data_IF_469175457414
#
_entry.id   IF_469175457414
#
_cell.length_a   1.000
_cell.length_b   1.000
_cell.length_c   1.000
_cell.angle_alpha   90.00
_cell.angle_beta   90.00
_cell.angle_gamma   90.00
#
_symmetry.space_group_name_H-M   'P 1'
#
loop_
_entity.id
_entity.type
_entity.pdbx_description
1 polymer ?
#
# COMPACT_ATOMS: atom_id res chain seq x y z
N UNK A 1 28.50 1.65 2.15
CA UNK A 1 29.86 2.76 2.27
C UNK A 1 29.41 4.08 2.44
N UNK A 2 28.24 4.53 1.48
CA UNK A 2 27.41 6.31 1.26
C UNK A 2 27.37 6.40 2.95
N UNK A 3 26.07 5.64 3.57
CA UNK A 3 25.52 6.06 4.62
C UNK A 3 26.51 5.80 5.80
N UNK A 4 27.63 5.50 5.62
CA UNK A 4 28.59 4.80 6.70
C UNK A 4 30.18 6.06 6.92
N UNK A 5 29.83 6.72 5.66
CA UNK A 5 30.84 8.56 5.32
C UNK A 5 32.54 7.79 5.67
N UNK A 6 32.71 6.27 4.66
CA UNK A 6 33.72 5.96 4.64
C UNK A 6 34.22 6.68 3.52
N UNK A 7 35.59 7.16 3.94
CA UNK A 7 36.33 8.48 3.14
C UNK A 7 35.97 9.61 3.51
N UNK A 8 35.04 10.50 4.43
CA UNK A 8 35.03 11.48 4.70
C UNK A 8 36.20 11.61 6.38
N UNK A 9 36.25 13.07 6.51
CA UNK A 9 37.27 13.24 7.17
C UNK A 9 36.64 13.49 9.06
N UNK A 10 35.52 13.59 9.05
CA UNK A 10 34.32 13.93 10.06
C UNK A 10 33.79 12.31 10.33
N UNK A 11 33.24 11.94 11.28
CA UNK A 11 32.13 10.49 11.36
C UNK A 11 31.23 11.29 11.05
N UNK A 12 30.91 10.61 10.26
CA UNK A 12 28.91 10.87 9.77
C UNK A 12 27.49 10.19 10.41
N UNK A 13 27.40 11.21 10.30
CA UNK A 13 25.82 10.79 11.18
C UNK A 13 24.63 10.78 10.28
N UNK A 14 24.65 9.59 9.51
CA UNK A 14 23.36 9.40 8.29
C UNK A 14 21.69 9.20 9.31
N UNK A 15 21.01 10.14 9.82
CA UNK A 15 19.34 10.03 9.92
C UNK A 15 18.78 9.71 8.80
N UNK A 16 17.83 8.18 9.53
CA UNK A 16 16.89 8.23 8.16
C UNK A 16 15.76 7.85 8.73
N UNK A 17 14.68 9.13 8.34
CA UNK A 17 13.41 9.42 8.78
C UNK A 17 12.25 9.14 8.26
N UNK A 18 11.74 7.85 8.76
CA UNK A 18 11.00 6.97 8.49
C UNK A 18 9.38 8.12 8.74
N UNK A 19 9.15 9.14 8.98
CA UNK A 19 7.87 9.42 9.34
C UNK A 19 7.04 10.13 7.79
N UNK A 20 7.78 10.30 7.05
CA UNK A 20 7.24 10.59 6.02
C UNK A 20 6.79 9.23 4.64
N UNK A 21 6.97 8.12 5.57
CA UNK A 21 6.44 6.33 4.83
C UNK A 21 5.20 6.78 5.61
N UNK A 22 4.12 6.47 4.51
CA UNK A 22 2.64 6.41 5.60
C UNK A 22 2.20 5.03 6.21
N UNK A 23 2.74 3.90 6.13
CA UNK A 23 2.17 2.53 6.44
C UNK A 23 3.27 2.34 7.20
N UNK A 24 2.86 1.13 8.21
CA UNK A 24 3.59 0.96 8.99
C UNK A 24 4.33 -0.65 7.61
N UNK A 25 3.57 -0.84 7.16
CA UNK A 25 4.22 -2.05 6.18
C UNK A 25 5.21 -1.10 4.84
N UNK A 26 5.27 -0.60 4.92
CA UNK A 26 6.18 0.32 4.04
C UNK A 26 7.59 0.14 4.91
N UNK A 27 6.94 1.10 6.42
CA UNK A 27 8.66 0.91 6.70
C UNK A 27 9.04 -0.03 7.53
N UNK A 28 8.23 -1.29 7.69
CA UNK A 28 8.63 -2.32 7.78
C UNK A 28 9.63 -3.05 6.85
N UNK A 29 8.87 -2.75 5.67
CA UNK A 29 9.85 -3.53 4.32
C UNK A 29 10.92 -2.67 3.99
N UNK A 30 10.95 -1.13 4.20
CA UNK A 30 12.33 -0.25 4.05
C UNK A 30 13.49 -0.68 5.02
N UNK A 31 12.76 -0.80 6.42
CA UNK A 31 13.87 -1.05 7.70
C UNK A 31 14.50 -2.54 6.92
N UNK A 32 13.67 -3.10 6.72
CA UNK A 32 14.33 -5.21 6.27
C UNK A 32 14.88 -4.53 4.88
N UNK A 33 14.70 -4.15 4.18
CA UNK A 33 15.62 -3.98 3.11
C UNK A 33 17.24 -3.10 3.72
N UNK A 34 16.74 -2.08 4.53
CA UNK A 34 17.83 -1.43 4.90
C UNK A 34 18.84 -2.61 5.82
N UNK A 35 18.59 -2.91 7.00
CA UNK A 35 18.68 -3.70 7.73
C UNK A 35 19.28 -5.17 6.76
N UNK A 36 18.80 -5.73 5.53
CA UNK A 36 19.21 -6.59 4.80
C UNK A 36 20.58 -6.25 3.66
N UNK A 37 20.55 -4.73 3.42
CA UNK A 37 21.94 -4.29 3.01
C UNK A 37 23.03 -3.68 3.90
N UNK A 38 22.81 -3.66 4.84
CA UNK A 38 23.52 -3.68 6.18
C UNK A 38 24.86 -5.21 6.69
N UNK A 39 23.61 -6.23 6.53
CA UNK A 39 23.88 -7.26 6.86
C UNK A 39 25.26 -8.12 6.00
N UNK A 40 24.31 -7.96 4.72
CA UNK A 40 25.74 -8.31 3.49
C UNK A 40 26.52 -7.55 3.58
N UNK A 41 26.34 -5.93 4.06
CA UNK A 41 28.15 -5.27 3.83
C UNK A 41 28.69 -5.72 5.05
N UNK A 42 28.32 -5.95 6.31
CA UNK A 42 29.30 -6.34 7.40
C UNK A 42 30.01 -7.78 7.22
N UNK A 43 29.10 -8.67 6.46
CA UNK A 43 29.47 -9.81 6.04
C UNK A 43 30.84 -9.09 4.96
N UNK A 44 30.95 -9.02 4.28
CA UNK A 44 31.86 -8.56 2.86
C UNK A 44 33.29 -7.50 3.43
N UNK A 45 33.06 -6.71 4.58
CA UNK A 45 33.68 -6.04 5.74
C UNK A 45 33.81 -6.56 7.47
N UNK A 46 34.44 -7.79 7.27
CA UNK A 46 34.45 -8.19 8.81
C UNK A 46 35.46 -7.34 9.64
N UNK A 47 35.47 -6.95 10.51
CA UNK A 47 36.49 -5.67 11.39
C UNK A 47 36.20 -6.39 12.91
N UNK A 48 37.15 -6.25 13.56
CA UNK A 48 37.38 -6.97 15.31
C UNK A 48 37.30 -5.42 16.07
N UNK A 49 37.22 -4.35 15.63
CA UNK A 49 36.99 -3.12 15.83
C UNK A 49 35.83 -2.46 15.12
N UNK A 50 35.16 -1.62 16.13
CA UNK A 50 33.70 -0.84 15.97
C UNK A 50 34.35 0.03 14.64
N UNK A 51 33.00 -0.24 13.61
CA UNK A 51 33.55 0.45 12.82
C UNK A 51 32.50 1.13 12.03
N UNK A 52 30.89 1.21 13.15
CA UNK A 52 29.84 1.70 12.62
C UNK A 52 29.02 1.08 14.10
N UNK A 53 27.56 2.19 14.42
CA UNK A 53 26.79 1.94 15.02
C UNK A 53 25.03 2.33 14.18
N UNK A 54 24.71 1.30 14.48
CA UNK A 54 23.20 1.01 13.42
C UNK A 54 21.90 1.22 14.67
N UNK A 55 21.28 2.06 14.59
CA UNK A 55 20.64 2.77 16.02
C UNK A 55 18.95 2.99 14.91
N UNK A 56 18.42 2.46 16.22
CA UNK A 56 17.11 1.64 15.41
C UNK A 56 16.12 2.47 16.87
N UNK A 57 15.24 3.84 16.79
CA UNK A 57 14.28 4.28 17.93
C UNK A 57 12.76 3.96 17.25
N UNK A 58 12.01 3.70 18.51
CA UNK A 58 10.67 2.56 18.89
C UNK A 58 10.85 1.51 18.06
N UNK A 59 12.26 0.72 18.58
CA UNK A 59 11.57 -0.24 17.63
C UNK A 59 10.79 -1.65 17.55
N UNK A 60 9.35 -1.06 18.90
CA UNK A 60 8.68 -2.33 19.29
C UNK A 60 7.99 -3.05 17.72
N UNK A 61 7.43 -1.36 17.09
CA UNK A 61 6.76 -1.70 15.96
C UNK A 61 7.41 -2.84 14.59
N UNK A 62 9.21 -3.23 14.41
CA UNK A 62 9.49 -4.25 14.00
C UNK A 62 10.09 -5.71 14.85
N UNK A 63 9.63 -5.52 15.86
CA UNK A 63 10.12 -6.65 16.80
C UNK A 63 9.34 -6.55 17.87
N UNK A 64 8.01 -7.31 17.38
CA UNK A 64 6.61 -7.09 18.50
C UNK A 64 7.17 -8.84 18.97
N UNK A 65 6.31 -8.48 20.07
CA UNK A 65 6.53 -9.60 20.79
C UNK A 65 5.39 -10.76 20.18
N UNK A 66 5.61 -11.94 20.55
CA UNK A 66 4.44 -12.72 20.09
C UNK A 66 4.49 -13.52 18.89
N UNK A 67 2.91 -13.82 18.12
CA UNK A 67 3.41 -14.81 16.63
C UNK A 67 3.42 -13.74 15.87
N UNK A 68 3.40 -12.71 15.82
CA UNK A 68 3.87 -11.45 14.87
C UNK A 68 4.99 -11.69 13.97
N UNK A 69 4.75 -12.00 12.64
CA UNK A 69 6.18 -11.83 11.81
C UNK A 69 6.33 -10.24 11.08
N UNK A 70 7.14 -9.58 11.47
CA UNK A 70 7.09 -8.39 10.71
C UNK A 70 8.51 -8.72 9.12
N UNK A 71 8.45 -7.88 8.42
CA UNK A 71 9.10 -7.95 7.33
C UNK A 71 10.73 -7.48 8.05
N UNK A 72 10.71 -7.08 8.88
CA UNK A 72 12.34 -6.55 9.28
C UNK A 72 12.50 -7.60 10.63
N UNK A 73 11.79 -8.15 11.45
CA UNK A 73 11.75 -8.66 12.63
C UNK A 73 13.30 -9.58 12.16
N UNK A 74 13.16 -11.12 11.49
CA UNK A 74 13.99 -11.56 11.08
C UNK A 74 15.40 -11.58 10.69
N UNK A 75 15.68 -10.59 9.74
CA UNK A 75 16.66 -9.75 9.64
C UNK A 75 17.56 -8.72 10.76
N UNK A 76 16.76 -8.04 11.67
CA UNK A 76 17.30 -7.18 13.05
C UNK A 76 17.57 -8.33 13.81
N UNK A 77 16.80 -9.88 14.08
CA UNK A 77 17.14 -10.25 15.40
C UNK A 77 18.90 -11.43 14.87
N UNK A 78 18.73 -11.60 13.33
CA UNK A 78 19.97 -12.02 12.68
C UNK A 78 21.25 -10.82 12.91
N UNK A 79 21.20 -9.38 12.58
CA UNK A 79 21.69 -8.67 12.92
C UNK A 79 21.87 -8.53 14.61
N UNK A 80 21.30 -8.38 15.47
CA UNK A 80 21.32 -8.33 17.09
C UNK A 80 22.56 -9.41 17.41
N UNK A 81 22.30 -10.72 16.40
CA UNK A 81 22.89 -11.69 17.36
C UNK A 81 24.59 -11.70 16.49
N UNK A 82 24.37 -10.98 15.11
CA UNK A 82 26.07 -10.87 14.61
C UNK A 82 26.45 -10.04 14.43
N UNK A 83 26.14 -8.87 14.88
CA UNK A 83 26.82 -7.81 14.35
C UNK A 83 28.26 -7.29 15.12
N UNK A 84 28.01 -7.56 16.54
CA UNK A 84 29.25 -7.59 17.49
C UNK A 84 30.42 -8.37 16.77
N UNK A 85 30.69 -9.73 16.00
CA UNK A 85 31.70 -10.03 15.67
C UNK A 85 32.38 -9.55 13.96
N UNK A 86 31.51 -8.26 13.12
CA UNK A 86 31.64 -7.67 12.27
C UNK A 86 32.31 -6.34 12.91
N UNK A 87 32.40 -5.77 13.84
CA UNK A 87 32.60 -4.77 14.42
C UNK A 87 31.28 -3.34 14.34
N UNK A 88 30.28 -4.29 14.12
CA UNK A 88 28.86 -3.90 14.33
C UNK A 88 28.57 -3.38 15.75
N UNK A 89 28.21 -2.06 15.89
CA UNK A 89 27.16 -1.98 17.33
C UNK A 89 25.78 -1.94 16.95
N UNK A 90 25.20 -2.02 17.92
CA UNK A 90 23.25 -1.61 17.56
C UNK A 90 23.18 -1.44 18.83
N UNK A 91 22.37 -0.06 18.52
CA UNK A 91 21.41 0.89 19.96
C UNK A 91 19.64 0.79 19.34
N UNK A 92 19.25 0.29 20.57
CA UNK A 92 18.17 -0.11 19.92
C UNK A 92 17.10 0.63 21.13
N UNK A 93 16.16 1.82 21.19
CA UNK A 93 15.15 2.31 21.99
C UNK A 93 13.22 2.03 21.59
N UNK A 94 13.25 1.90 22.62
CA UNK A 94 11.22 1.34 22.97
C UNK A 94 10.71 2.37 24.04
N UNK A 95 9.36 2.73 23.59
CA UNK A 95 8.99 3.39 24.76
C UNK A 95 7.86 1.90 25.45
N UNK A 96 7.56 1.29 24.67
CA UNK A 96 6.82 0.13 25.14
C UNK A 96 7.58 -1.11 25.19
N UNK A 97 8.88 -1.25 26.01
CA UNK A 97 9.47 -2.49 26.62
C UNK A 97 8.54 -3.78 26.57
N UNK A 98 6.95 -3.46 26.86
CA UNK A 98 6.37 -4.62 27.07
C UNK A 98 6.24 -4.91 25.66
N UNK A 99 6.04 -4.78 24.71
CA UNK A 99 5.54 -5.13 23.18
C UNK A 99 6.68 -5.85 22.75
N UNK A 100 7.81 -6.15 23.12
CA UNK A 100 9.14 -6.33 21.91
C UNK A 100 9.58 -7.78 22.47
N UNK A 101 10.06 -8.67 21.28
CA UNK A 101 10.43 -9.79 21.30
C UNK A 101 11.55 -10.02 22.53
N UNK A 102 11.06 -10.37 23.37
CA UNK A 102 12.43 -10.61 24.59
C UNK A 102 13.60 -10.79 24.03
N UNK A 103 13.45 -12.07 23.46
CA UNK A 103 14.64 -13.33 23.09
C UNK A 103 15.72 -12.07 21.85
N UNK A 104 15.03 -11.05 21.07
CA UNK A 104 16.57 -10.24 20.45
C UNK A 104 16.94 -9.24 22.06
N UNK A 105 16.42 -8.75 22.65
CA UNK A 105 16.76 -8.04 23.51
C UNK A 105 17.77 -8.15 24.27
N UNK A 106 17.99 -9.76 24.38
CA UNK A 106 18.71 -10.71 25.13
C UNK A 106 19.97 -11.01 25.13
N UNK A 107 20.16 -10.37 23.25
CA UNK A 107 21.68 -10.12 22.80
C UNK A 107 22.34 -8.85 23.18
N UNK A 108 21.52 -7.91 23.64
CA UNK A 108 22.33 -6.32 24.32
C UNK A 108 22.84 -6.79 25.34
N UNK A 109 24.35 -6.54 25.38
CA UNK A 109 25.12 -6.49 26.83
C UNK A 109 24.81 -4.97 27.86
N UNK A 110 24.66 -4.35 27.00
CA UNK A 110 24.21 -2.70 27.44
C UNK A 110 22.90 -2.19 27.68
N UNK A 111 22.02 -1.64 28.58
CA UNK A 111 20.65 -1.59 29.17
C UNK A 111 20.98 0.01 29.49
N UNK A 112 19.97 0.35 29.17
CA UNK A 112 19.82 2.38 29.70
C UNK A 112 17.76 2.31 30.05
N UNK A 113 17.75 2.12 31.57
CA UNK A 113 16.66 2.18 31.65
C UNK A 113 15.79 2.89 32.00
N UNK A 114 14.81 4.17 31.55
CA UNK A 114 14.16 5.18 32.22
C UNK A 114 13.03 4.82 33.49
N UNK A 115 12.19 5.49 33.58
CA UNK A 115 11.43 5.42 34.04
C UNK A 115 10.18 5.01 33.80
N UNK A 116 9.63 3.81 35.02
CA UNK A 116 8.54 3.19 34.39
C UNK A 116 7.83 2.40 35.29
N UNK A 117 6.71 2.54 35.52
CA UNK A 117 5.38 3.06 36.69
C UNK A 117 4.85 1.67 36.66
N UNK A 118 4.19 0.57 35.28
CA UNK A 118 3.11 -0.18 35.37
C UNK A 118 3.76 -1.11 35.87
N UNK A 119 2.89 -1.92 36.33
CA UNK A 119 3.50 -3.17 37.09
C UNK A 119 3.93 -4.16 35.79
N UNK A 120 3.18 -4.25 35.01
CA UNK A 120 3.54 -5.27 33.37
C UNK A 120 4.64 -5.04 33.04
N UNK A 121 4.92 -3.66 32.39
CA UNK A 121 6.28 -2.84 32.13
C UNK A 121 7.88 -3.62 33.49
N UNK A 122 7.18 -3.28 34.71
CA UNK A 122 8.35 -3.96 35.41
C UNK A 122 8.83 -4.96 35.57
N UNK A 123 7.59 -5.88 35.20
CA UNK A 123 7.40 -7.64 35.01
C UNK A 123 8.64 -8.06 34.04
N UNK A 124 7.77 -7.10 32.91
CA UNK A 124 8.62 -7.51 31.27
C UNK A 124 10.30 -7.37 31.53
N UNK A 125 10.88 -6.06 32.08
CA UNK A 125 12.25 -5.75 32.30
C UNK A 125 12.96 -6.62 33.65
N UNK A 126 12.12 -7.10 34.94
CA UNK A 126 12.46 -8.18 35.62
C UNK A 126 13.20 -9.18 34.97
N UNK A 127 12.24 -9.87 34.47
CA UNK A 127 12.69 -11.31 33.85
C UNK A 127 14.23 -10.81 32.96
N UNK A 128 14.10 -10.09 31.95
CA UNK A 128 15.54 -9.15 31.33
C UNK A 128 16.54 -9.18 32.13
N UNK A 129 16.42 -8.34 33.29
CA UNK A 129 17.55 -8.11 33.88
C UNK A 129 18.44 -9.51 35.27
N UNK A 130 16.87 -10.14 35.39
CA UNK A 130 17.34 -11.33 35.91
C UNK A 130 18.40 -12.49 35.01
N UNK A 131 18.15 -12.58 33.83
CA UNK A 131 18.69 -13.09 32.72
C UNK A 131 20.26 -12.63 32.42
N UNK A 132 20.46 -11.13 32.84
CA UNK A 132 21.96 -10.60 32.81
C UNK A 132 22.28 -10.92 34.20
N UNK A 133 21.73 -11.79 34.73
CA UNK A 133 22.86 -12.53 36.49
C UNK A 133 23.30 -11.21 37.29
N UNK A 134 21.93 -10.10 37.48
CA UNK A 134 21.88 -9.31 38.13
C UNK A 134 21.31 -9.35 39.81
N UNK A 135 22.53 -9.57 40.60
CA UNK A 135 22.45 -9.89 42.00
C UNK A 135 21.28 -9.12 42.90
N UNK A 136 21.02 -7.57 42.26
CA UNK A 136 20.26 -6.44 42.98
C UNK A 136 18.94 -6.23 41.95
N UNK A 137 18.68 -7.12 41.32
CA UNK A 137 17.04 -6.83 40.48
C UNK A 137 15.99 -6.37 41.57
N UNK A 138 15.95 -6.82 42.46
CA UNK A 138 14.58 -5.80 43.40
C UNK A 138 15.03 -4.74 43.95
N UNK A 139 16.12 -4.65 44.09
CA UNK A 139 16.84 -2.84 44.85
C UNK A 139 16.63 -2.16 43.39
N UNK A 140 16.80 -2.08 42.62
CA UNK A 140 16.92 -1.61 41.32
C UNK A 140 14.91 -1.42 40.31
N UNK A 141 14.25 -1.98 41.09
CA UNK A 141 12.89 -2.47 40.19
C UNK A 141 12.37 -1.09 41.12
N UNK A 142 12.64 -1.38 42.72
CA UNK A 142 12.00 -0.34 43.11
C UNK A 142 12.30 1.15 43.13
N UNK A 143 13.67 1.23 42.44
CA UNK A 143 14.00 2.78 41.99
C UNK A 143 13.36 3.00 40.65
N UNK A 144 13.07 2.44 39.79
CA UNK A 144 12.73 2.67 38.30
C UNK A 144 11.16 3.43 38.52
N UNK A 145 10.03 3.45 39.34
CA UNK A 145 8.99 4.35 39.06
C UNK A 145 9.05 5.96 39.67
N UNK A 146 10.53 5.92 40.15
CA UNK A 146 11.28 7.14 40.99
C UNK A 146 11.82 8.07 40.20
N UNK A 147 12.45 7.36 39.19
CA UNK A 147 13.55 8.51 38.13
C UNK A 147 12.63 9.38 37.76
N UNK A 148 13.31 10.49 37.42
CA UNK A 148 12.58 11.17 36.88
C UNK A 148 13.10 11.51 35.20
N UNK A 149 12.36 12.31 34.20
CA UNK A 149 13.14 12.79 32.53
C UNK A 149 14.23 12.59 33.13
N UNK A 150 15.01 12.04 32.04
CA UNK A 150 16.13 11.99 31.77
C UNK A 150 17.59 11.58 32.74
N UNK A 151 16.69 10.40 33.92
CA UNK A 151 17.60 9.78 34.38
C UNK A 151 17.26 8.04 34.14
N UNK A 152 18.33 7.53 34.08
CA UNK A 152 18.11 5.99 33.39
C UNK A 152 19.42 5.36 34.58
N UNK A 153 18.66 4.35 34.91
CA UNK A 153 19.95 3.10 35.70
C UNK A 153 20.62 2.59 34.21
N UNK A 154 21.54 2.41 34.34
CA UNK A 154 22.34 1.61 33.23
C UNK A 154 22.82 0.81 33.63
N UNK A 155 22.93 -0.58 32.65
CA UNK A 155 23.61 -1.90 32.93
C UNK A 155 24.44 -2.34 32.10
N UNK A 156 25.85 -2.83 32.41
CA UNK A 156 26.49 -3.47 31.31
C UNK A 156 27.36 -4.39 32.10
N UNK A 157 26.75 -6.14 32.31
CA UNK A 157 27.52 -6.69 33.46
C UNK A 157 28.77 -6.97 33.12
N UNK A 158 29.16 -6.81 31.49
CA UNK A 158 30.53 -6.98 30.75
C UNK A 158 31.64 -5.82 31.11
N UNK A 159 31.64 -4.60 32.06
CA UNK A 159 32.20 -3.60 31.98
C UNK A 159 31.62 -3.31 33.18
N UNK A 160 30.91 -3.10 33.86
CA UNK A 160 30.60 -2.68 35.75
C UNK A 160 29.96 -3.98 36.39
N UNK A 161 30.36 -3.51 37.21
CA UNK A 161 29.93 -4.55 38.47
C UNK A 161 28.54 -4.11 39.12
N UNK A 162 28.51 -2.74 39.09
CA UNK A 162 27.17 -2.14 39.79
C UNK A 162 26.78 -1.72 38.53
N UNK A 163 25.27 -1.47 38.94
CA UNK A 163 24.33 0.03 38.03
C UNK A 163 24.60 1.47 38.56
N UNK A 164 24.96 1.55 37.11
CA UNK A 164 25.41 3.05 36.98
C UNK A 164 24.00 4.30 36.50
N UNK A 165 23.42 5.58 37.70
CA UNK A 165 22.78 6.13 38.27
C UNK A 165 23.31 6.90 37.04
N UNK A 166 22.60 6.73 35.43
CA UNK A 166 22.85 8.42 34.55
C UNK A 166 22.06 9.63 34.69
N UNK A 167 22.40 10.35 34.77
CA UNK A 167 21.48 11.67 34.31
C UNK A 167 21.92 12.02 32.62
N UNK A 168 21.14 12.07 31.75
CA UNK A 168 21.44 12.61 30.36
C UNK A 168 21.50 14.18 30.53
N UNK A 169 22.62 14.88 29.71
CA UNK A 169 22.51 16.22 29.39
C UNK A 169 21.09 16.49 28.48
N UNK A 170 21.18 18.18 29.06
CA UNK A 170 20.12 18.78 27.93
C UNK A 170 20.65 18.70 26.50
N UNK A 171 19.72 18.60 25.94
CA UNK A 171 20.26 18.86 24.28
C UNK A 171 20.49 20.05 23.57
N UNK A 172 21.59 20.36 22.74
CA UNK A 172 22.25 21.48 22.31
C UNK A 172 21.15 21.89 21.62
N UNK A 173 20.20 21.17 20.59
CA UNK A 173 19.35 21.64 19.46
C UNK A 173 17.85 21.28 19.83
N UNK A 174 17.22 22.05 19.16
CA UNK A 174 15.76 21.53 19.33
C UNK A 174 15.55 20.31 18.63
N UNK A 175 14.94 19.57 19.47
CA UNK A 175 14.19 17.98 18.52
C UNK A 175 13.14 18.20 18.24
N UNK A 176 12.73 18.44 16.56
CA UNK A 176 11.57 18.83 16.10
C UNK A 176 11.11 17.66 15.15
N UNK A 177 9.72 17.50 15.36
CA UNK A 177 9.04 16.33 14.40
C UNK A 177 9.29 17.14 12.98
N UNK A 178 9.82 16.24 11.87
CA UNK A 178 9.69 17.48 10.56
C UNK A 178 8.34 16.81 9.55
N UNK A 179 7.62 17.85 9.30
CA UNK A 179 6.70 17.16 7.96
C UNK A 179 7.04 16.91 7.11
N UNK A 180 6.46 16.31 6.10
CA UNK A 180 6.76 16.28 4.07
C UNK A 180 7.21 17.87 3.80
N UNK A 181 6.41 18.96 4.25
CA UNK A 181 7.02 19.99 3.77
C UNK A 181 8.20 20.78 4.14
N UNK A 182 8.75 20.74 5.45
CA UNK A 182 9.54 21.15 6.52
C UNK A 182 11.03 20.71 5.81
N UNK A 183 10.89 19.23 5.24
CA UNK A 183 11.93 18.27 4.65
C UNK A 183 12.11 19.23 3.41
N UNK A 184 11.15 19.20 2.83
CA UNK A 184 11.40 19.78 1.46
C UNK A 184 12.30 21.08 1.22
N UNK A 185 11.70 22.43 2.44
CA UNK A 185 12.23 23.41 2.54
C UNK A 185 13.52 23.55 3.02
N UNK A 186 13.54 22.18 4.03
CA UNK A 186 15.33 22.04 4.41
C UNK A 186 16.41 21.31 3.36
N UNK A 187 15.98 20.50 2.69
CA UNK A 187 16.76 19.99 1.52
C UNK A 187 17.17 21.02 0.24
N UNK A 188 18.32 21.41 0.48
CA UNK A 188 19.41 21.88 -0.20
C UNK A 188 19.61 21.62 -1.74
N UNK A 189 19.65 22.50 -2.93
CA UNK A 189 20.02 22.02 -3.95
C UNK A 189 20.93 21.39 -4.13
N UNK A 190 21.84 21.76 -3.29
CA UNK A 190 22.77 20.66 -3.41
C UNK A 190 22.69 19.29 -2.85
N UNK A 191 21.89 19.09 -1.78
CA UNK A 191 21.59 17.58 -1.25
C UNK A 191 20.43 17.18 -2.10
N UNK A 192 19.98 18.01 -3.01
CA UNK A 192 19.07 17.17 -4.09
C UNK A 192 20.00 17.00 -5.56
N UNK A 193 20.41 17.80 -5.55
CA UNK A 193 22.13 17.34 -6.93
C UNK A 193 22.53 16.23 -5.85
N UNK A 194 23.24 16.12 -5.31
CA UNK A 194 24.03 14.63 -4.91
C UNK A 194 23.46 13.20 -4.67
N UNK A 195 21.84 13.89 -4.18
CA UNK A 195 21.27 12.20 -3.83
C UNK A 195 20.35 11.71 -5.22
N UNK A 196 19.89 12.75 -6.26
CA UNK A 196 19.53 12.46 -7.94
C UNK A 196 20.63 11.45 -8.44
N UNK A 197 21.86 11.45 -8.00
CA UNK A 197 22.75 10.56 -8.84
C UNK A 197 22.36 9.07 -8.37
N UNK A 198 21.51 9.19 -7.21
CA UNK A 198 21.42 7.63 -6.46
C UNK A 198 19.47 7.24 -6.75
N UNK A 199 19.05 8.28 -6.79
CA UNK A 199 17.34 7.99 -7.40
C UNK A 199 17.45 6.98 -8.67
N UNK A 200 16.98 5.99 -7.63
CA UNK A 200 16.08 5.01 -8.65
C UNK A 200 16.32 5.87 -9.90
N UNK A 201 16.28 5.53 -11.51
CA UNK A 201 15.87 6.10 -12.55
C UNK A 201 14.88 5.72 -12.41
N UNK A 202 13.64 6.10 -12.23
CA UNK A 202 12.23 5.65 -12.03
C UNK A 202 12.71 4.96 -14.00
N UNK A 203 12.09 3.81 -13.99
CA UNK A 203 12.09 3.40 -15.74
C UNK A 203 11.37 4.51 -16.31
N UNK A 204 11.71 6.05 -17.12
CA UNK A 204 11.08 6.87 -17.64
C UNK A 204 9.67 6.54 -17.45
N UNK A 205 9.18 6.59 -17.08
CA UNK A 205 7.39 6.98 -17.36
C UNK A 205 7.86 8.06 -17.54
N UNK A 206 7.90 8.01 -19.25
CA UNK A 206 8.24 8.88 -20.47
C UNK A 206 7.50 9.98 -20.08
N UNK A 207 7.92 11.32 -19.39
CA UNK A 207 7.29 12.21 -19.22
C UNK A 207 7.58 12.53 -21.10
N UNK A 208 6.16 12.39 -21.64
CA UNK A 208 5.93 12.70 -22.97
C UNK A 208 5.99 14.34 -22.79
N UNK A 209 7.39 14.78 -22.75
CA UNK A 209 7.28 16.18 -23.96
C UNK A 209 6.17 15.29 -24.98
N UNK A 210 5.36 16.65 -25.37
CA UNK A 210 4.39 16.54 -26.25
C UNK A 210 4.98 16.43 -27.51
N UNK A 211 5.59 15.44 -27.74
CA UNK A 211 6.37 14.99 -29.41
C UNK A 211 5.48 13.55 -29.98
N UNK A 212 5.02 13.87 -30.91
CA UNK A 212 3.75 13.17 -31.19
C UNK A 212 4.54 11.56 -31.08
N UNK A 213 4.49 10.91 -30.87
CA UNK A 213 4.37 9.46 -30.61
C UNK A 213 2.81 8.70 -30.82
N UNK A 214 2.54 8.38 -32.11
CA UNK A 214 0.94 7.97 -31.99
C UNK A 214 0.82 7.34 -30.65
N UNK A 215 -0.98 8.02 -30.45
CA UNK A 215 -1.43 7.44 -28.84
C UNK A 215 -1.95 5.64 -29.14
N UNK A 216 -1.74 4.82 -28.52
CA UNK A 216 -2.03 3.15 -28.49
C UNK A 216 -3.79 3.29 -28.16
N UNK A 217 -4.67 3.21 -29.50
CA UNK A 217 -5.59 3.08 -29.04
C UNK A 217 -6.33 1.69 -30.38
N UNK A 218 -7.42 1.65 -29.49
CA UNK A 218 -8.40 0.58 -30.41
C UNK A 218 -9.06 1.28 -31.66
N UNK A 219 -9.29 0.48 -32.64
CA UNK A 219 -9.16 0.81 -34.31
C UNK A 219 -10.55 1.61 -33.63
N UNK A 220 -10.98 3.02 -35.06
CA UNK A 220 -11.77 3.28 -35.50
C UNK A 220 -12.43 3.13 -36.48
N UNK A 221 -13.73 2.35 -35.71
CA UNK A 221 -14.20 1.18 -37.16
C UNK A 221 -15.82 1.79 -37.77
N UNK A 222 -15.87 3.25 -37.46
CA UNK A 222 -17.21 3.50 -37.97
C UNK A 222 -16.41 5.23 -38.16
N UNK A 223 -17.22 5.57 -39.13
CA UNK A 223 -16.89 6.96 -39.16
C UNK A 223 -17.81 8.00 -38.53
N UNK A 224 -17.64 9.76 -38.55
CA UNK A 224 -17.98 10.55 -37.80
C UNK A 224 -19.85 10.31 -38.58
N UNK A 225 -19.95 10.41 -40.14
CA UNK A 225 -20.85 10.20 -40.48
C UNK A 225 -21.72 8.74 -40.16
N UNK A 226 -21.24 7.98 -40.20
CA UNK A 226 -22.16 6.35 -39.56
C UNK A 226 -22.52 7.11 -38.33
N UNK A 227 -21.37 7.04 -37.51
CA UNK A 227 -21.82 8.06 -35.66
C UNK A 227 -23.07 8.91 -36.13
N UNK A 228 -23.06 9.51 -36.79
CA UNK A 228 -24.32 10.96 -36.58
C UNK A 228 -25.68 10.38 -37.50
N UNK A 229 -25.28 9.22 -38.36
CA UNK A 229 -26.63 8.42 -38.53
C UNK A 229 -27.37 7.48 -37.30
N UNK A 230 -26.35 6.89 -36.50
CA UNK A 230 -26.71 6.47 -35.57
C UNK A 230 -27.31 6.93 -34.40
N UNK A 231 -26.76 7.80 -33.97
CA UNK A 231 -27.18 9.15 -33.10
C UNK A 231 -28.55 9.58 -33.51
N UNK A 232 -28.47 9.93 -34.84
CA UNK A 232 -30.28 10.92 -35.58
C UNK A 232 -30.95 9.72 -35.15
N UNK A 233 -31.12 8.17 -35.50
CA UNK A 233 -31.86 7.37 -35.48
C UNK A 233 -32.82 6.64 -34.02
N UNK A 234 -31.26 7.85 -32.98
CA UNK A 234 -31.92 7.43 -31.76
C UNK A 234 -32.56 8.62 -30.53
N UNK A 235 -32.45 9.76 -31.29
CA UNK A 235 -33.65 11.17 -31.27
C UNK A 235 -34.91 10.63 -30.63
N UNK A 236 -35.54 10.92 -29.52
CA UNK A 236 -36.72 10.97 -29.18
C UNK A 236 -37.53 11.47 -30.26
N UNK A 237 -38.75 11.20 -30.51
CA UNK A 237 -39.74 11.17 -31.38
C UNK A 237 -41.30 12.01 -30.66
N UNK A 238 -41.75 12.65 -31.01
CA UNK A 238 -43.24 13.02 -30.34
C UNK A 238 -43.67 12.11 -30.42
N UNK A 239 -43.73 10.69 -31.16
CA UNK A 239 -44.84 9.88 -30.53
C UNK A 239 -43.84 8.37 -31.13
N UNK A 240 -44.08 7.29 -29.96
CA UNK A 240 -43.34 6.48 -29.38
C UNK A 240 -42.58 6.04 -30.88
N UNK A 241 -42.87 5.52 -31.80
CA UNK A 241 -41.92 5.36 -33.18
C UNK A 241 -41.81 6.16 -34.35
N UNK A 242 -43.17 6.73 -34.23
CA UNK A 242 -43.37 8.27 -35.17
C UNK A 242 -43.59 9.11 -35.29
N UNK A 243 -43.40 10.56 -36.02
CA UNK A 243 -43.44 12.19 -35.51
C UNK A 243 -42.01 12.48 -36.01
N UNK A 244 -41.81 13.87 -35.73
CA UNK A 244 -40.60 14.49 -35.93
C UNK A 244 -39.89 14.27 -34.74
N UNK A 245 -38.62 14.54 -35.01
CA UNK A 245 -37.49 14.65 -33.52
C UNK A 245 -37.79 15.90 -33.28
N UNK A 246 -37.71 15.24 -31.48
CA UNK A 246 -38.22 16.31 -30.17
C UNK A 246 -37.14 17.33 -29.86
N UNK A 247 -36.12 16.59 -30.24
CA UNK A 247 -34.22 16.57 -29.81
C UNK A 247 -33.60 16.92 -31.19
N UNK A 248 -32.66 17.76 -31.05
CA UNK A 248 -31.57 18.56 -31.93
C UNK A 248 -30.60 17.62 -31.49
N UNK A 249 -29.28 17.51 -32.44
CA UNK A 249 -27.65 17.50 -31.97
C UNK A 249 -27.43 18.41 -31.59
N UNK A 250 -26.63 18.88 -30.80
CA UNK A 250 -25.35 19.96 -30.22
C UNK A 250 -23.95 19.88 -30.82
N UNK A 251 -23.93 18.49 -30.86
CA UNK A 251 -22.49 18.18 -31.00
C UNK A 251 -22.02 16.62 -31.00
N UNK A 252 -21.36 16.62 -31.78
CA UNK A 252 -20.43 14.60 -31.97
C UNK A 252 -19.12 14.67 -31.44
N UNK A 253 -18.78 14.24 -30.83
CA UNK A 253 -17.48 14.21 -31.00
C UNK A 253 -16.50 12.88 -30.49
N UNK A 254 -15.29 12.16 -31.22
CA UNK A 254 -14.86 11.42 -30.94
C UNK A 254 -14.01 11.32 -29.92
N UNK A 255 -14.10 10.84 -28.90
CA UNK A 255 -13.43 10.97 -27.11
C UNK A 255 -12.64 9.39 -27.23
N UNK A 256 -11.41 9.62 -26.66
CA UNK A 256 -10.63 8.64 -26.21
C UNK A 256 -10.16 7.82 -24.88
N UNK A 257 -11.09 7.26 -24.55
CA UNK A 257 -10.92 6.72 -22.87
C UNK A 257 -10.23 5.92 -22.48
N UNK A 258 -9.09 6.30 -21.41
CA UNK A 258 -7.83 5.52 -21.16
C UNK A 258 -8.24 4.44 -20.85
N UNK A 259 -7.88 3.26 -20.96
CA UNK A 259 -8.04 1.66 -20.46
C UNK A 259 -6.75 1.17 -19.75
N UNK A 260 -6.52 0.79 -18.47
CA UNK A 260 -5.30 0.84 -18.03
C UNK A 260 -5.11 -0.87 -18.05
N UNK A 261 -4.11 -1.23 -19.00
CA UNK A 261 -4.06 -2.78 -18.72
C UNK A 261 -3.05 -2.94 -17.96
N UNK A 262 -3.19 -3.88 -17.41
CA UNK A 262 -2.36 -4.57 -15.89
C UNK A 262 -1.85 -5.85 -16.82
N UNK A 263 -0.57 -6.25 -16.75
CA UNK A 263 0.32 -7.54 -16.98
C UNK A 263 -0.12 -7.97 -15.36
N UNK A 264 -0.51 -8.90 -15.05
CA UNK A 264 -0.37 -9.63 -13.49
C UNK A 264 -0.03 -10.98 -13.44
N UNK A 265 0.75 -11.28 -12.64
CA UNK A 265 1.40 -13.15 -12.14
C UNK A 265 0.47 -13.33 -10.76
N UNK A 266 0.60 -15.06 -11.30
CA UNK A 266 0.35 -15.68 -9.92
C UNK A 266 1.10 -17.07 -9.57
N UNK A 267 1.99 -16.81 -8.54
CA UNK A 267 2.99 -18.32 -8.35
C UNK A 267 1.78 -19.43 -7.71
N UNK A 268 1.84 -20.61 -8.43
CA UNK A 268 1.29 -21.79 -8.27
C UNK A 268 2.05 -22.55 -7.75
N UNK A 269 1.56 -23.86 -6.62
CA UNK A 269 2.46 -24.62 -6.04
C UNK A 269 2.09 -25.65 -7.17
N UNK A 270 2.85 -26.38 -8.11
CA UNK A 270 3.11 -27.53 -8.54
C UNK A 270 3.82 -28.47 -8.41
N UNK A 271 3.49 -29.85 -8.49
CA UNK A 271 3.94 -31.09 -7.99
C UNK A 271 5.75 -31.12 -8.59
N UNK A 272 6.44 -30.33 -9.72
CA UNK A 272 7.19 -30.19 -9.88
C UNK A 272 8.44 -28.65 -10.00
N UNK A 273 7.59 -27.91 -9.01
CA UNK A 273 8.01 -26.67 -8.58
C UNK A 273 6.54 -25.84 -8.70
N UNK A 274 7.02 -24.26 -8.43
CA UNK A 274 6.35 -23.06 -8.57
C UNK A 274 6.46 -22.65 -10.17
N UNK A 275 5.11 -22.85 -10.30
CA UNK A 275 4.78 -22.73 -12.02
C UNK A 275 3.68 -20.93 -11.53
N UNK A 276 4.33 -20.13 -12.71
CA UNK A 276 3.68 -18.82 -12.72
C UNK A 276 2.60 -18.47 -13.84
N UNK A 277 1.91 -17.98 -13.24
CA UNK A 277 0.05 -18.03 -14.41
C UNK A 277 0.31 -16.50 -14.20
N UNK A 278 -0.05 -16.16 -15.66
CA UNK A 278 0.18 -14.88 -15.84
C UNK A 278 -1.34 -14.07 -16.38
N UNK A 279 -1.95 -13.11 -16.42
CA UNK A 279 -2.96 -12.76 -16.71
C UNK A 279 -2.93 -11.40 -17.13
N UNK A 280 -3.73 -10.79 -18.36
CA UNK A 280 -3.90 -9.19 -18.90
C UNK A 280 -5.25 -8.88 -18.18
N UNK A 281 -5.25 -8.18 -17.12
CA UNK A 281 -6.63 -7.29 -16.91
C UNK A 281 -6.65 -5.73 -17.54
N UNK A 282 -7.95 -5.43 -17.70
CA UNK A 282 -8.27 -4.16 -18.10
C UNK A 282 -9.17 -3.81 -17.25
N UNK A 283 -8.68 -2.16 -17.11
CA UNK A 283 -9.53 -1.32 -15.94
C UNK A 283 -10.09 -0.16 -17.19
N UNK A 284 -11.21 0.58 -16.66
CA UNK A 284 -11.84 1.68 -16.79
C UNK A 284 -10.29 2.77 -16.61
N UNK A 285 -9.52 3.55 -16.87
CA UNK A 285 -8.78 4.63 -16.73
C UNK A 285 -9.45 5.55 -16.16
N UNK A 286 -10.81 6.13 -15.75
CA UNK A 286 -11.59 7.15 -15.50
C UNK A 286 -11.65 7.16 -14.20
N UNK A 287 -12.68 5.55 -14.10
CA UNK A 287 -13.66 4.90 -12.60
C UNK A 287 -12.56 3.95 -12.35
N UNK A 288 -11.45 3.43 -12.46
CA UNK A 288 -11.09 2.28 -12.26
C UNK A 288 -11.87 0.92 -11.88
N UNK A 289 -13.30 0.74 -12.67
CA UNK A 289 -13.69 -0.25 -13.00
C UNK A 289 -13.43 -1.06 -13.33
N UNK A 290 -13.31 -2.45 -13.12
CA UNK A 290 -12.53 -3.11 -13.81
C UNK A 290 -13.34 -4.31 -15.29
N UNK A 291 -12.60 -3.88 -16.47
CA UNK A 291 -13.36 -4.49 -17.40
C UNK A 291 -13.11 -5.66 -18.00
N UNK A 292 -13.64 -6.38 -18.77
CA UNK A 292 -13.47 -7.46 -20.02
C UNK A 292 -14.31 -7.11 -20.79
N UNK A 293 -12.97 -6.74 -22.16
CA UNK A 293 -13.37 -7.03 -23.38
C UNK A 293 -13.99 -8.36 -23.99
N UNK A 294 -15.21 -8.49 -24.60
CA UNK A 294 -16.14 -9.60 -25.32
C UNK A 294 -14.78 -10.14 -26.95
N UNK A 295 -15.35 -10.88 -27.71
CA UNK A 295 -15.06 -10.83 -28.93
C UNK A 295 -15.19 -9.96 -30.09
N UNK A 296 -16.47 -9.69 -29.62
CA UNK A 296 -17.79 -9.16 -30.70
C UNK A 296 -16.97 -6.96 -30.11
N UNK A 297 -15.75 -6.52 -29.46
CA UNK A 297 -15.54 -5.72 -29.27
C UNK A 297 -16.72 -5.01 -27.72
N UNK A 298 -17.63 -5.81 -27.25
CA UNK A 298 -18.18 -5.38 -25.70
C UNK A 298 -17.58 -5.12 -24.92
N UNK A 299 -17.70 -3.88 -24.16
CA UNK A 299 -16.86 -4.09 -22.82
C UNK A 299 -17.89 -4.21 -21.78
N UNK A 300 -17.64 -5.71 -21.42
CA UNK A 300 -18.17 -5.51 -19.38
C UNK A 300 -17.77 -4.89 -18.35
N UNK A 301 -18.17 -3.80 -18.23
CA UNK A 301 -17.82 -3.36 -16.49
C UNK A 301 -18.36 -4.11 -15.29
N UNK A 302 -17.32 -4.21 -14.45
CA UNK A 302 -17.57 -4.78 -13.06
C UNK A 302 -17.67 -3.69 -11.70
N UNK A 303 -18.85 -2.57 -12.14
CA UNK A 303 -18.93 -1.60 -11.83
C UNK A 303 -18.36 -1.48 -10.29
N UNK A 304 -19.01 -2.78 -9.14
CA UNK A 304 -18.88 -2.55 -8.18
C UNK A 304 -17.10 -2.78 -7.87
N UNK A 305 -16.14 -3.05 -8.55
CA UNK A 305 -15.27 -2.69 -8.24
C UNK A 305 -14.36 -1.35 -7.84
N UNK A 306 -15.23 -0.23 -8.61
CA UNK A 306 -14.55 0.99 -8.34
C UNK A 306 -15.04 1.58 -6.76
N UNK A 307 -15.97 0.74 -6.34
CA UNK A 307 -16.59 1.31 -4.85
C UNK A 307 -15.44 0.61 -3.95
N UNK A 308 -14.49 0.28 -4.56
CA UNK A 308 -13.55 -0.71 -3.81
C UNK A 308 -12.05 -0.13 -3.70
N UNK A 309 -12.03 0.90 -4.56
CA UNK A 309 -10.65 1.21 -4.56
C UNK A 309 -10.63 2.56 -3.28
N UNK A 310 -9.32 2.36 -2.75
CA UNK A 310 -8.94 3.17 -1.53
C UNK A 310 -9.28 2.15 -0.58
N UNK A 311 -9.85 1.23 -0.16
CA UNK A 311 -10.06 0.12 0.51
C UNK A 311 -8.72 -0.21 1.28
N UNK A 312 -8.43 -0.56 2.59
CA UNK A 312 -7.28 -0.72 3.03
C UNK A 312 -7.78 -2.65 2.48
N UNK A 313 -6.31 -3.24 2.80
CA UNK A 313 -6.57 -4.94 2.46
C UNK A 313 -7.47 -5.40 3.27
N UNK A 314 -7.62 -5.03 4.72
CA UNK A 314 -7.94 -5.96 5.55
C UNK A 314 -9.85 -5.47 5.39
N UNK A 315 -9.91 -4.23 5.14
CA UNK A 315 -11.48 -3.82 4.69
C UNK A 315 -12.27 -4.10 3.48
N UNK A 316 -10.85 -4.90 2.20
CA UNK A 316 -11.02 -5.90 0.63
C UNK A 316 -11.38 -7.27 1.11
N UNK A 317 -10.62 -7.67 2.29
CA UNK A 317 -10.98 -9.21 2.74
C UNK A 317 -11.99 -9.21 3.28
N UNK A 318 -12.52 -8.66 4.07
CA UNK A 318 -13.87 -8.62 4.60
C UNK A 318 -15.30 -8.80 4.19
N UNK A 319 -14.64 -7.97 2.86
CA UNK A 319 -16.03 -7.43 1.54
C UNK A 319 -15.90 -8.90 0.76
N UNK A 320 -14.62 -9.43 0.68
CA UNK A 320 -14.31 -10.51 -0.31
C UNK A 320 -14.96 -11.49 0.48
N UNK A 321 -14.80 -11.42 1.40
CA UNK A 321 -14.97 -12.83 2.82
C UNK A 321 -16.81 -13.09 2.64
N UNK A 322 -17.38 -11.60 2.10
CA UNK A 322 -19.05 -11.69 2.20
C UNK A 322 -19.55 -12.25 1.35
N UNK A 323 -18.46 -11.65 0.16
CA UNK A 323 -19.08 -12.41 -1.36
C UNK A 323 -18.51 -13.73 -1.70
N UNK A 324 -17.87 -14.66 -0.57
CA UNK A 324 -16.95 -15.74 -1.22
C UNK A 324 -18.40 -16.78 -0.64
N UNK A 325 -18.66 -18.47 -1.53
CA UNK A 325 -19.86 -18.53 -2.00
C UNK A 325 -20.96 -18.78 -1.71
N UNK A 326 -21.10 -18.48 -0.72
CA UNK A 326 -22.89 -19.14 0.52
C UNK A 326 -23.08 -18.03 1.44
N UNK A 327 -22.37 -16.98 1.84
CA UNK A 327 -23.08 -15.84 2.49
C UNK A 327 -22.91 -14.37 2.64
N UNK A 328 -23.86 -13.38 2.09
CA UNK A 328 -24.11 -12.24 1.77
C UNK A 328 -24.21 -11.51 3.36
N UNK A 329 -24.10 -12.47 4.57
CA UNK A 329 -24.23 -11.67 5.94
C UNK A 329 -23.15 -12.36 6.94
N UNK A 330 -22.86 -11.57 7.36
CA UNK A 330 -21.82 -12.45 8.45
C UNK A 330 -21.99 -11.57 10.24
N UNK A 331 -21.69 -12.21 10.90
CA UNK A 331 -21.51 -11.87 12.50
C UNK A 331 -19.92 -11.43 12.55
N UNK A 332 -19.40 -10.42 13.64
CA UNK A 332 -18.22 -10.48 14.09
C UNK A 332 -17.25 -11.66 14.19
N UNK A 333 -17.78 -12.49 15.13
CA UNK A 333 -17.44 -13.72 15.37
C UNK A 333 -16.96 -14.56 14.12
N UNK A 334 -17.77 -14.25 12.80
CA UNK A 334 -17.62 -15.41 12.13
C UNK A 334 -16.54 -14.91 10.91
N UNK A 335 -16.57 -13.29 10.82
CA UNK A 335 -15.65 -12.73 10.18
C UNK A 335 -14.40 -13.03 10.91
N UNK A 336 -13.95 -13.14 12.57
CA UNK A 336 -12.86 -12.66 13.49
C UNK A 336 -12.36 -14.43 13.11
N UNK A 337 -12.84 -15.84 12.85
CA UNK A 337 -12.70 -16.38 13.09
C UNK A 337 -12.02 -17.22 11.92
N UNK A 338 -12.82 -16.48 10.76
CA UNK A 338 -12.40 -16.84 9.09
C UNK A 338 -11.16 -15.88 8.37
N UNK A 339 -10.49 -14.90 9.55
CA UNK A 339 -9.70 -13.73 8.91
C UNK A 339 -8.99 -13.98 9.88
N UNK A 340 -8.95 -14.76 10.79
CA UNK A 340 -7.72 -14.98 12.14
C UNK A 340 -7.68 -13.61 12.56
N UNK A 341 -8.34 -12.94 13.26
CA UNK A 341 -8.55 -11.08 13.65
C UNK A 341 -9.13 -11.43 15.30
N UNK A 342 -9.08 -10.20 15.52
CA UNK A 342 -9.74 -9.99 17.29
C UNK A 342 -10.98 -9.20 16.90
N UNK A 343 -11.65 -9.76 17.92
CA UNK A 343 -13.07 -8.89 17.51
C UNK A 343 -13.36 -7.58 17.78
N UNK A 344 -11.98 -6.96 18.27
CA UNK A 344 -11.39 -5.14 18.37
C UNK A 344 -10.87 -5.21 16.58
N UNK A 345 -10.66 -5.64 16.25
CA UNK A 345 -9.89 -5.40 14.76
C UNK A 345 -11.71 -5.45 13.80
N UNK A 346 -12.05 -6.69 13.99
CA UNK A 346 -13.01 -7.17 12.94
C UNK A 346 -14.25 -5.62 13.45
N UNK A 347 -14.66 -4.95 14.85
CA UNK A 347 -15.15 -3.88 15.21
C UNK A 347 -15.06 -2.63 14.16
N UNK A 348 -13.67 -2.36 14.41
CA UNK A 348 -12.98 -1.62 13.42
C UNK A 348 -12.76 -1.49 12.44
N UNK A 349 -12.59 -2.38 11.38
CA UNK A 349 -13.15 -2.46 10.23
C UNK A 349 -14.52 -2.43 9.57
N UNK A 350 -15.19 -2.93 10.25
CA UNK A 350 -17.01 -3.08 9.86
C UNK A 350 -17.46 -1.40 10.53
N UNK A 351 -17.23 -0.76 11.03
CA UNK A 351 -17.59 0.38 11.43
C UNK A 351 -16.74 1.39 10.59
N UNK A 352 -15.38 0.89 10.04
CA UNK A 352 -15.10 2.11 8.95
C UNK A 352 -15.73 1.40 7.89
N UNK A 353 -16.17 0.43 6.98
CA UNK A 353 -17.33 -0.27 5.78
C UNK A 353 -18.36 0.64 6.04
N UNK A 354 -19.02 0.50 7.50
CA UNK A 354 -20.08 1.26 7.39
C UNK A 354 -20.38 2.74 7.43
N UNK A 355 -19.29 3.77 7.82
CA UNK A 355 -18.81 4.78 7.92
C UNK A 355 -18.34 5.03 6.14
N UNK A 356 -18.05 4.04 5.46
CA UNK A 356 -18.07 4.25 4.02
C UNK A 356 -19.31 4.26 3.31
N UNK A 357 -20.09 3.99 4.04
CA UNK A 357 -21.77 3.37 3.31
C UNK A 357 -21.72 2.03 2.50
N UNK A 358 -20.38 0.93 2.48
CA UNK A 358 -20.28 -0.48 2.37
C UNK A 358 -20.81 -1.20 2.60
N UNK A 359 -21.17 -1.00 4.22
CA UNK A 359 -21.98 -2.48 5.33
C UNK A 359 -23.30 -1.42 5.65
N UNK A 360 -23.76 -2.58 6.00
CA UNK A 360 -24.89 -2.33 6.69
C UNK A 360 -25.51 -3.41 7.65
N UNK A 361 -25.99 -3.02 8.61
CA UNK A 361 -26.64 -3.61 9.99
C UNK A 361 -28.18 -4.36 9.31
N UNK A 362 -28.31 -5.52 9.27
CA UNK A 362 -29.78 -5.96 9.36
C UNK A 362 -30.88 -6.74 10.35
N UNK A 363 -30.14 -6.92 11.64
CA UNK A 363 -30.33 -7.14 12.87
C UNK A 363 -29.59 -7.67 13.93
N UNK A 364 -30.17 -8.61 14.65
CA UNK A 364 -29.72 -9.33 15.22
C UNK A 364 -29.84 -10.57 15.95
N UNK A 365 -28.32 -11.56 15.48
CA UNK A 365 -28.83 -12.92 15.35
C UNK A 365 -28.04 -13.46 16.76
N UNK A 366 -28.46 -14.07 17.53
CA UNK A 366 -27.98 -14.46 18.96
C UNK A 366 -27.45 -13.03 19.67
N UNK A 367 -28.31 -11.86 19.75
CA UNK A 367 -27.82 -10.56 20.35
C UNK A 367 -26.39 -10.43 19.55
N UNK A 368 -26.02 -11.10 18.53
CA UNK A 368 -24.60 -10.29 17.55
C UNK A 368 -25.20 -9.60 16.39
N UNK A 369 -25.06 -8.78 15.96
CA UNK A 369 -24.98 -7.57 15.09
C UNK A 369 -24.57 -8.37 13.84
N UNK A 370 -25.56 -8.46 12.38
CA UNK A 370 -25.50 -9.10 11.46
C UNK A 370 -25.15 -7.82 10.51
N UNK A 371 -24.17 -8.56 9.56
CA UNK A 371 -23.38 -7.13 8.54
C UNK A 371 -24.01 -7.71 7.00
N UNK A 372 -24.29 -6.82 6.32
CA UNK A 372 -24.25 -7.41 5.16
C UNK A 372 -24.12 -6.03 4.36
N UNK A 373 -23.24 -6.30 2.90
CA UNK A 373 -22.94 -5.70 2.15
C UNK A 373 -23.73 -4.60 1.30
N UNK A 374 -23.69 -3.55 1.31
CA UNK A 374 -24.63 -2.26 0.56
C UNK A 374 -23.80 -2.52 -0.92
N UNK A 375 -22.96 -2.70 -0.99
CA UNK A 375 -22.54 -3.00 -2.70
C UNK A 375 -22.76 -4.10 -3.59
N UNK A 376 -22.28 -3.70 -4.62
CA UNK A 376 -22.92 -5.35 -5.58
C UNK A 376 -21.99 -5.50 -6.57
N UNK A 377 -20.93 -6.78 -5.74
CA UNK A 377 -19.87 -7.23 -6.40
C UNK A 377 -19.82 -8.10 -7.33
N UNK A 378 -20.44 -7.71 -8.85
CA UNK A 378 -20.06 -9.02 -9.35
C UNK A 378 -19.20 -9.37 -10.08
N UNK A 379 -18.44 -9.49 -9.08
CA UNK A 379 -17.08 -9.74 -10.26
C UNK A 379 -16.35 -11.27 -9.83
N UNK A 380 -15.42 -11.93 -11.05
CA UNK A 380 -15.44 -13.36 -10.56
C UNK A 380 -13.64 -13.44 -9.76
N UNK A 381 -14.20 -14.19 -8.51
CA UNK A 381 -12.80 -14.04 -7.67
C UNK A 381 -11.69 -14.78 -8.04
N UNK A 382 -11.83 -15.16 -9.56
CA UNK A 382 -10.91 -15.86 -10.05
C UNK A 382 -10.58 -15.33 -11.64
N UNK A 383 -8.87 -14.83 -11.81
CA UNK A 383 -8.56 -13.85 -12.55
C UNK A 383 -8.79 -14.57 -14.11
N UNK A 384 -8.84 -15.93 -13.94
CA UNK A 384 -8.82 -16.32 -15.78
C UNK A 384 -9.84 -16.30 -16.15
N UNK A 385 -11.63 -15.62 -15.24
CA UNK A 385 -12.53 -15.55 -16.08
C UNK A 385 -12.67 -13.97 -16.49
N UNK A 386 -11.74 -13.18 -16.10
CA UNK A 386 -11.63 -11.75 -16.66
C UNK A 386 -10.63 -11.75 -17.58
N UNK A 387 -10.24 -12.92 -18.84
CA UNK A 387 -9.53 -12.86 -19.61
C UNK A 387 -10.08 -11.98 -20.57
N UNK A 388 -9.48 -10.87 -21.08
CA UNK A 388 -10.08 -10.16 -22.41
C UNK A 388 -9.51 -10.80 -23.73
N UNK A 389 -10.58 -10.35 -24.24
CA UNK A 389 -10.55 -10.61 -26.31
C UNK A 389 -9.07 -9.56 -26.28
N UNK A 390 -8.28 -9.93 -27.59
CA UNK A 390 -6.91 -9.04 -27.65
C UNK A 390 -7.81 -8.72 -28.79
N UNK A 391 -7.89 -7.45 -28.67
CA UNK A 391 -8.37 -6.27 -30.30
C UNK A 391 -7.32 -5.59 -31.26
N UNK A 392 -7.69 -5.58 -32.16
CA UNK A 392 -6.35 -4.65 -32.91
C UNK A 392 -6.34 -3.28 -32.29
N UNK A 393 -5.30 -2.93 -32.23
CA UNK A 393 -4.49 -1.61 -31.47
C UNK A 393 -3.50 -0.65 -32.75
N UNK A 394 -4.20 0.78 -32.88
CA UNK A 394 -3.24 1.13 -33.80
C UNK A 394 -2.38 2.35 -32.99
N UNK A 395 -1.11 3.05 -33.42
CA UNK A 395 -0.74 3.88 -33.42
C UNK A 395 -0.69 5.03 -34.07
N UNK A 396 -1.69 5.30 -35.11
CA UNK A 396 -2.24 6.31 -36.63
C UNK A 396 -2.44 7.56 -35.38
N UNK A 397 -2.53 8.42 -36.10
CA UNK A 397 -3.06 10.00 -35.96
C UNK A 397 -4.73 10.11 -35.71
N UNK A 398 -5.12 9.15 -34.69
CA UNK A 398 -6.80 9.75 -34.61
C UNK A 398 -6.93 10.43 -33.93
N UNK A 399 -7.46 11.75 -34.71
CA UNK A 399 -7.89 12.78 -34.12
C UNK A 399 -9.25 12.45 -33.24
N UNK A 400 -9.16 13.10 -32.31
CA UNK A 400 -10.30 12.65 -30.84
C UNK A 400 -9.62 13.04 -29.54
N UNK A 401 -10.64 13.67 -28.70
CA UNK A 401 -10.30 14.32 -27.73
C UNK A 401 -10.21 13.13 -26.32
N UNK A 402 -8.54 13.70 -25.70
CA UNK A 402 -8.55 12.51 -24.79
C UNK A 402 -8.81 12.72 -23.43
N UNK A 403 -9.35 11.60 -22.63
CA UNK A 403 -9.71 11.64 -21.54
C UNK A 403 -8.30 11.84 -20.52
N UNK A 404 -8.19 11.71 -19.66
CA UNK A 404 -7.30 11.60 -18.46
C UNK A 404 -7.00 10.70 -16.92
N UNK A 405 -6.58 9.72 -17.15
CA UNK A 405 -6.75 9.04 -16.26
C UNK A 405 -6.84 9.12 -14.63
N UNK A 406 -8.10 8.97 -13.84
CA UNK A 406 -7.97 9.55 -12.85
C UNK A 406 -7.49 8.38 -11.33
N UNK A 407 -6.93 7.54 -11.93
CA UNK A 407 -6.85 6.13 -10.90
C UNK A 407 -5.61 6.24 -10.59
N UNK A 408 -5.59 5.86 -9.41
CA UNK A 408 -4.57 5.99 -8.62
C UNK A 408 -3.69 4.28 -8.57
N UNK A 409 -2.87 4.17 -9.30
CA UNK A 409 -2.17 2.64 -9.23
C UNK A 409 -2.03 2.15 -8.33
N UNK A 410 -1.80 2.29 -7.23
CA UNK A 410 -1.40 2.15 -5.63
C UNK A 410 -2.35 1.04 -5.47
N UNK A 411 -4.01 1.78 -5.29
CA UNK A 411 -5.08 1.22 -4.96
C UNK A 411 -5.55 0.08 -5.79
N UNK A 412 -5.58 0.40 -6.90
CA UNK A 412 -5.24 -0.77 -8.22
C UNK A 412 -4.73 -2.03 -8.09
N UNK A 413 -3.04 -1.88 -7.71
CA UNK A 413 -2.61 -3.03 -7.48
C UNK A 413 -2.79 -3.70 -6.37
N UNK A 414 -3.32 -2.77 -4.58
CA UNK A 414 -3.83 -3.49 -3.74
C UNK A 414 -5.55 -4.11 -3.76
N UNK A 415 -5.89 -3.52 -4.81
CA UNK A 415 -7.45 -4.49 -4.88
C UNK A 415 -7.36 -5.51 -5.47
N UNK A 416 -6.47 -5.48 -6.92
CA UNK A 416 -5.91 -6.59 -7.43
C UNK A 416 -5.56 -7.65 -6.99
N UNK A 417 -4.36 -7.07 -5.77
CA UNK A 417 -3.89 -8.31 -5.21
C UNK A 417 -4.95 -8.78 -4.12
N UNK A 418 -5.38 -8.17 -3.18
CA UNK A 418 -6.50 -8.58 -2.32
C UNK A 418 -7.97 -9.31 -2.83
N UNK A 419 -8.31 -8.85 -4.00
CA UNK A 419 -9.30 -10.06 -4.25
C UNK A 419 -9.22 -11.00 -5.70
N UNK A 420 -8.19 -11.15 -6.26
CA UNK A 420 -8.42 -12.05 -7.37
C UNK A 420 -7.18 -12.51 -6.82
N UNK A 421 -6.16 -12.45 -6.29
CA UNK A 421 -4.66 -13.41 -5.95
C UNK A 421 -3.88 -13.28 -6.63
N UNK A 422 -4.05 -12.15 -7.49
CA UNK A 422 -2.27 -12.15 -8.23
C UNK A 422 -1.97 -10.82 -8.09
N UNK A 423 -0.32 -10.54 -8.37
CA UNK A 423 0.23 -9.13 -8.61
C UNK A 423 0.48 -8.80 -9.57
N UNK A 424 -0.20 -7.24 -9.91
CA UNK A 424 0.29 -6.54 -11.14
C UNK A 424 2.23 -6.30 -11.06
N UNK A 425 2.43 -6.96 -12.47
CA UNK A 425 3.97 -6.82 -12.62
C UNK A 425 4.51 -5.78 -13.74
N UNK A 426 3.29 -5.17 -14.21
CA UNK A 426 3.65 -3.95 -15.40
C UNK A 426 2.36 -3.67 -16.01
N UNK A 427 1.66 -2.12 -16.15
CA UNK A 427 1.12 -1.06 -16.58
C UNK A 427 1.05 -0.44 -17.51
N UNK A 428 0.14 -0.46 -18.48
CA UNK A 428 0.28 0.36 -20.16
C UNK A 428 -1.01 1.05 -20.20
N UNK A 429 -0.90 1.76 -21.00
CA UNK A 429 -2.25 3.04 -21.07
C UNK A 429 -2.60 2.58 -22.54
N UNK A 430 -3.83 1.84 -22.74
CA UNK A 430 -4.69 1.86 -24.21
C UNK A 430 -6.18 2.28 -24.16
N UNK A 431 -6.17 3.58 -25.37
CA UNK A 431 -7.38 4.26 -25.50
C UNK A 431 -8.64 3.14 -26.22
N UNK A 432 -9.59 3.67 -25.66
CA UNK A 432 -11.23 3.20 -26.13
C UNK A 432 -11.54 4.25 -27.11
N UNK A 433 -11.95 4.47 -28.10
CA UNK A 433 -12.49 5.21 -28.85
C UNK A 433 -14.38 5.39 -28.58
N UNK A 434 -14.92 6.18 -28.41
CA UNK A 434 -15.73 6.30 -28.71
C UNK A 434 -16.64 7.99 -28.94
N UNK A 435 -17.82 7.60 -29.45
CA UNK A 435 -18.57 8.90 -29.62
C UNK A 435 -19.15 9.42 -29.03
N UNK A 436 -19.25 10.96 -28.38
CA UNK A 436 -20.19 11.59 -27.29
C UNK A 436 -21.24 12.70 -28.22
N UNK A 437 -22.24 12.04 -28.54
CA UNK A 437 -23.48 13.43 -28.66
C UNK A 437 -23.74 13.57 -27.13
N UNK A 438 -24.26 14.90 -27.45
CA UNK A 438 -25.21 15.86 -27.02
C UNK A 438 -26.44 16.27 -27.64
N UNK A 439 -27.20 15.91 -27.42
CA UNK A 439 -28.85 15.78 -27.46
C UNK A 439 -29.64 17.02 -26.96
N UNK A 440 -29.91 17.95 -27.30
CA UNK A 440 -30.72 19.13 -26.82
C UNK A 440 -32.22 19.37 -27.11
N UNK A 441 -32.96 19.05 -26.24
CA UNK A 441 -34.59 19.52 -26.55
C UNK A 441 -35.04 20.52 -26.05
N UNK A 442 -36.71 20.41 -26.04
CA UNK A 442 -37.43 21.76 -25.56
C UNK A 442 -36.68 22.13 -24.19
N UNK A 443 -36.79 21.41 -23.17
CA UNK A 443 -36.78 21.69 -21.65
C UNK A 443 -35.21 20.92 -21.24
N UNK A 444 -34.92 19.95 -21.96
CA UNK A 444 -33.76 19.03 -21.24
C UNK A 444 -32.92 18.30 -22.05
N UNK A 445 -31.45 18.53 -22.10
CA UNK A 445 -30.01 17.59 -22.54
C UNK A 445 -30.09 16.62 -21.94
N UNK A 446 -29.63 15.53 -23.25
CA UNK A 446 -29.03 14.30 -22.76
C UNK A 446 -27.82 13.32 -23.21
N UNK A 447 -26.70 12.78 -22.95
CA UNK A 447 -26.04 12.77 -23.70
C UNK A 447 -25.83 11.17 -24.10
N UNK A 448 -25.64 10.75 -25.08
CA UNK A 448 -25.98 9.15 -25.99
C UNK A 448 -24.20 9.13 -26.03
N UNK A 449 -23.80 7.90 -25.37
CA UNK A 449 -22.41 7.94 -26.01
C UNK A 449 -22.53 6.15 -26.83
N UNK A 450 -21.92 6.32 -27.46
CA UNK A 450 -21.39 4.91 -28.85
C UNK A 450 -20.60 4.50 -28.82
N UNK A 451 -20.04 3.05 -29.08
CA UNK A 451 -18.65 2.94 -29.57
C UNK A 451 -18.11 3.19 -30.85
N UNK A 452 -16.92 3.30 -30.71
CA UNK A 452 -16.66 3.82 -32.34
C UNK A 452 -16.01 2.36 -32.82
N UNK A 453 -16.10 1.33 -32.16
CA UNK A 453 -15.86 -0.17 -32.79
C UNK A 453 -17.12 -0.61 -33.38
N UNK A 454 -18.24 -0.45 -32.74
CA UNK A 454 -19.43 -1.22 -33.65
C UNK A 454 -20.63 -0.49 -33.35
N UNK A 455 -20.87 0.54 -33.00
CA UNK A 455 -21.83 1.32 -33.16
C UNK A 455 -23.14 1.36 -31.82
N UNK A 456 -22.52 0.86 -31.02
CA UNK A 456 -23.45 0.39 -30.04
C UNK A 456 -23.36 1.17 -28.73
N UNK A 457 -24.89 1.21 -28.21
CA UNK A 457 -24.47 2.39 -27.02
C UNK A 457 -23.77 1.76 -26.05
N UNK A 458 -22.98 2.28 -24.97
CA UNK A 458 -22.03 2.23 -24.20
C UNK A 458 -22.82 2.99 -22.83
N UNK A 459 -22.77 2.46 -21.95
CA UNK A 459 -23.10 3.03 -20.31
C UNK A 459 -22.42 3.69 -19.24
#
# INVERSE_FOLDING_TARGET
>A
DTLLGKGQKKTQISIIYLNTINTIDEKQFFVSMLATELYQWMLSHPSKDLQAIFMIDEVASFIPAGAEKPMAKEILKLIYKQARKYGIGCITGTQNPGDIDYKAFAQFGTWAIGRLVTKQDIAKVKTALESLAMQKTEKVLDVLPRLKSGEFLMFCPDIFKDVINMKVRWLLTEHKTLTEDDVKLLTTVEDKDFYEQYAVKKPKLKKERSQEKGIEHFDVCISDEEADKIINRKKRKLFWLFGPPTETLESLKLMLKPIIRAEAVRAKQSFFGKKLENFTLNFDGVTGGLIKIKHNGKIKSYRGWQEMLGLSEREISVIKLMFSKWKNRMTNAEIASRLMLTDNFVNQVTNGLMKKKLLSYVGKKRRAYLWMPLINVKVPMNAKKLLSYKLETSNAGTKGHILNSAVKLNDLTKLVKEWLDVSITDTSIIYYPYYEAKLVGKKRSRIIRISALNGKVIA
#
